data_IF_504798036660
#
_entry.id   IF_504798036660
#
_cell.length_a   1.000
_cell.length_b   1.000
_cell.length_c   1.000
_cell.angle_alpha   90.00
_cell.angle_beta   90.00
_cell.angle_gamma   90.00
#
_symmetry.space_group_name_H-M   'P 1'
#
loop_
_entity.id
_entity.type
_entity.pdbx_description
1 polymer ?
#
# COMPACT_ATOMS: atom_id res chain seq x y z
N UNK A 1 -7.93 -11.37 3.35
CA UNK A 1 -9.17 -11.23 2.86
C UNK A 1 -9.96 -12.65 3.28
N UNK A 2 -9.99 -13.23 3.95
CA UNK A 2 -11.01 -14.32 4.38
C UNK A 2 -11.47 -14.27 6.02
N UNK A 3 -10.56 -13.15 6.63
CA UNK A 3 -11.32 -12.12 7.44
C UNK A 3 -11.88 -10.66 7.75
N UNK A 4 -12.49 -10.90 5.88
CA UNK A 4 -13.25 -9.98 5.76
C UNK A 4 -12.81 -8.26 5.46
N UNK A 5 -11.09 -8.59 5.93
CA UNK A 5 -10.14 -7.61 5.10
C UNK A 5 -10.61 -6.73 3.70
N UNK A 6 -10.79 -5.64 3.45
CA UNK A 6 -10.75 -5.33 2.22
C UNK A 6 -9.21 -5.38 1.67
N UNK A 7 -8.66 -5.81 0.32
CA UNK A 7 -7.38 -5.27 0.03
C UNK A 7 -7.16 -4.73 -1.31
N UNK A 8 -5.91 -3.83 -1.18
CA UNK A 8 -5.65 -2.71 -2.45
C UNK A 8 -4.38 -3.15 -2.89
N UNK A 9 -4.16 -2.52 -4.14
CA UNK A 9 -2.81 -2.21 -4.11
C UNK A 9 -2.90 -0.53 -4.94
N UNK A 10 -1.74 -0.17 -4.23
CA UNK A 10 -1.77 1.51 -4.20
C UNK A 10 0.05 1.20 -4.90
N UNK A 11 0.32 1.60 -6.17
CA UNK A 11 1.71 2.00 -6.78
C UNK A 11 1.45 3.23 -7.63
N UNK A 12 2.71 3.62 -7.45
CA UNK A 12 3.60 5.11 -8.39
C UNK A 12 3.46 4.18 -9.70
N UNK A 13 3.15 3.27 -10.01
CA UNK A 13 3.35 2.50 -11.28
C UNK A 13 2.03 2.76 -12.53
N UNK A 14 2.17 3.37 -13.59
CA UNK A 14 1.14 2.97 -14.12
C UNK A 14 -0.13 2.50 -13.68
N UNK A 15 -1.85 2.78 -13.41
CA UNK A 15 -2.59 1.62 -13.48
C UNK A 15 -2.79 0.65 -14.64
N UNK A 16 -2.45 0.81 -15.58
CA UNK A 16 -3.02 -0.68 -16.78
C UNK A 16 -1.66 -1.22 -16.02
N UNK A 17 -0.61 -0.88 -16.02
CA UNK A 17 0.86 -1.79 -15.76
C UNK A 17 0.74 -2.22 -14.50
N UNK A 18 0.04 -2.02 -13.10
CA UNK A 18 -0.05 -2.47 -12.13
C UNK A 18 -1.19 -3.75 -12.28
N UNK A 19 -2.41 -3.88 -13.30
CA UNK A 19 -3.45 -4.46 -13.60
C UNK A 19 -2.62 -5.69 -14.37
N UNK A 20 -1.97 -5.35 -15.42
CA UNK A 20 -1.61 -6.36 -16.13
C UNK A 20 -0.20 -7.13 -15.19
N UNK A 21 0.18 -6.45 -14.74
CA UNK A 21 1.22 -7.50 -13.50
C UNK A 21 0.28 -8.61 -12.43
N UNK A 22 -0.53 -7.89 -12.04
CA UNK A 22 -1.52 -8.29 -11.28
C UNK A 22 -2.16 -10.14 -11.82
N UNK A 23 -2.75 -9.96 -12.91
CA UNK A 23 -3.51 -10.66 -13.96
C UNK A 23 -1.90 -12.05 -14.69
N UNK A 24 -0.67 -11.27 -15.11
CA UNK A 24 -0.14 -12.29 -15.17
C UNK A 24 0.36 -13.23 -14.32
N UNK A 25 0.35 -12.80 -12.72
CA UNK A 25 0.56 -13.73 -11.39
C UNK A 25 -0.30 -14.42 -11.05
N UNK A 26 -1.50 -13.79 -11.59
CA UNK A 26 -3.06 -14.68 -11.48
C UNK A 26 -3.44 -14.13 -9.87
N UNK A 27 -3.02 -12.75 -9.14
CA UNK A 27 -3.47 -12.31 -8.03
C UNK A 27 -4.41 -11.04 -8.30
N UNK A 28 -4.77 -11.54 -9.22
CA UNK A 28 -5.84 -10.11 -9.73
C UNK A 28 -6.92 -9.99 -8.93
N UNK A 29 -7.41 -11.42 -8.80
CA UNK A 29 -9.20 -11.77 -8.24
C UNK A 29 -8.84 -11.43 -6.68
N UNK A 30 -7.67 -11.10 -6.07
CA UNK A 30 -7.62 -10.72 -4.47
C UNK A 30 -7.93 -9.80 -4.02
N UNK A 31 -7.85 -8.82 -4.96
CA UNK A 31 -8.22 -7.24 -4.43
C UNK A 31 -8.98 -6.95 -4.99
N UNK A 32 -9.26 -5.57 -4.06
CA UNK A 32 -10.74 -5.26 -4.68
C UNK A 32 -10.33 -3.76 -5.42
N UNK A 33 -9.26 -3.76 -5.11
CA UNK A 33 -9.13 -2.42 -6.25
C UNK A 33 -7.45 -2.25 -6.48
N UNK A 34 -7.26 -1.92 -7.34
CA UNK A 34 -5.82 -1.61 -8.15
C UNK A 34 -5.53 -0.33 -8.86
N UNK A 35 -5.00 0.46 -8.00
CA UNK A 35 -4.32 2.06 -7.90
C UNK A 35 -3.16 1.90 -8.19
N UNK A 36 -3.27 2.77 -9.76
CA UNK A 36 -2.28 3.24 -9.72
C UNK A 36 -1.84 4.66 -10.56
N UNK A 37 -0.61 4.83 -11.10
CA UNK A 37 -0.51 6.47 -11.37
C UNK A 37 -1.45 6.31 -12.87
N UNK A 38 -2.02 7.79 -13.00
CA UNK A 38 -2.33 7.94 -14.59
C UNK A 38 -1.52 8.32 -15.26
N UNK A 39 -1.75 8.20 -16.87
CA UNK A 39 -0.87 7.91 -18.03
C UNK A 39 -0.59 9.58 -17.99
N UNK A 40 -1.78 10.16 -17.82
CA UNK A 40 -1.19 12.22 -18.09
C UNK A 40 -1.08 12.88 -17.11
N UNK A 41 0.05 12.36 -15.68
CA UNK A 41 0.83 12.51 -14.83
C UNK A 41 -0.41 13.08 -13.92
N UNK A 42 -2.22 13.32 -13.66
CA UNK A 42 -2.24 13.50 -12.55
C UNK A 42 -2.38 12.91 -11.20
N UNK A 43 -2.34 12.02 -11.30
CA UNK A 43 -1.90 11.17 -9.82
C UNK A 43 -0.39 10.10 -10.52
N UNK A 44 0.42 11.39 -9.46
CA UNK A 44 1.92 10.08 -9.84
C UNK A 44 3.18 10.14 -8.89
N UNK A 45 2.10 10.79 -7.73
CA UNK A 45 3.08 10.62 -6.58
C UNK A 45 2.21 9.56 -5.87
N UNK A 46 2.66 9.01 -4.49
CA UNK A 46 1.98 8.07 -3.96
C UNK A 46 1.37 8.39 -2.96
N UNK A 47 1.27 9.62 -2.65
CA UNK A 47 0.52 10.53 -1.57
C UNK A 47 -1.39 10.38 -2.48
N UNK A 48 -1.00 10.80 -3.93
CA UNK A 48 -2.15 10.46 -4.18
C UNK A 48 -3.08 9.38 -4.95
N UNK A 49 -1.92 8.49 -4.68
CA UNK A 49 -2.46 7.13 -5.00
C UNK A 49 -3.17 6.89 -4.04
N UNK A 50 -2.39 6.94 -3.06
CA UNK A 50 -3.30 6.62 -1.42
C UNK A 50 -4.39 6.88 -1.78
N UNK A 51 -4.85 8.48 -1.86
CA UNK A 51 -6.11 9.24 -1.57
C UNK A 51 -6.55 8.53 -2.49
N UNK A 52 -6.92 8.12 -4.07
CA UNK A 52 -7.52 7.84 -4.67
C UNK A 52 -7.87 6.32 -4.24
N UNK A 53 -6.91 5.59 -3.66
CA UNK A 53 -7.51 4.09 -2.88
C UNK A 53 -8.43 4.05 -2.28
N UNK A 54 -8.31 4.98 -1.44
CA UNK A 54 -9.30 5.73 0.19
C UNK A 54 -10.45 5.76 -0.89
N UNK A 55 -10.73 6.36 -1.34
CA UNK A 55 -11.71 7.15 -2.28
C UNK A 55 -12.54 5.33 -3.05
N UNK A 56 -11.71 4.73 -3.85
CA UNK A 56 -12.31 3.77 -4.26
C UNK A 56 -13.01 2.65 -3.16
N UNK A 57 -12.26 2.30 -2.27
CA UNK A 57 -13.09 1.45 -1.20
C UNK A 57 -14.18 2.40 -0.50
N UNK A 58 -14.53 3.46 -0.51
CA UNK A 58 -15.43 3.83 0.48
C UNK A 58 -14.82 4.26 1.76
N UNK A 59 -13.44 4.25 2.13
CA UNK A 59 -12.99 4.60 3.53
C UNK A 59 -11.87 6.13 3.60
N UNK A 60 -12.62 6.91 2.92
CA UNK A 60 -11.53 8.16 2.98
C UNK A 60 -12.18 8.91 4.54
N UNK A 61 -13.18 8.78 4.87
CA UNK A 61 -13.88 8.82 6.25
C UNK A 61 -13.81 7.79 7.19
N UNK A 62 -12.77 7.02 7.06
CA UNK A 62 -12.31 5.68 8.12
C UNK A 62 -10.67 5.61 7.99
N UNK A 63 -10.18 6.58 7.89
CA UNK A 63 -8.64 6.03 7.97
C UNK A 63 -8.09 5.13 9.19
N UNK A 64 -8.44 5.67 10.55
CA UNK A 64 -7.94 5.13 11.52
C UNK A 64 -8.31 3.03 11.10
N UNK A 65 -8.91 2.82 10.14
CA UNK A 65 -9.23 1.61 10.28
C UNK A 65 -8.33 0.84 8.73
N UNK A 66 -7.44 1.79 8.02
CA UNK A 66 -6.33 1.41 7.32
C UNK A 66 -4.92 1.43 7.90
N UNK A 67 -4.41 0.07 6.86
CA UNK A 67 -2.99 0.28 7.42
C UNK A 67 -2.31 0.26 5.97
N UNK A 68 -1.55 0.52 5.64
CA UNK A 68 -1.06 0.67 4.55
C UNK A 68 0.84 -0.44 4.72
N UNK A 69 0.69 -1.14 3.69
CA UNK A 69 2.22 -2.10 3.83
C UNK A 69 3.12 -2.03 2.96
N UNK A 70 3.93 -1.53 3.36
CA UNK A 70 5.32 -1.18 2.34
C UNK A 70 6.30 -1.28 2.70
N UNK A 71 7.28 -0.84 1.27
CA UNK A 71 9.12 -1.26 1.37
C UNK A 71 10.08 -0.27 0.94
N UNK A 72 8.87 0.56 1.33
CA UNK A 72 10.02 2.15 0.68
C UNK A 72 9.82 3.40 1.77
N UNK A 73 10.59 4.58 1.99
CA UNK A 73 10.07 5.42 2.64
C UNK A 73 8.68 6.24 2.35
N UNK A 74 9.14 6.02 0.53
CA UNK A 74 7.66 6.98 0.03
C UNK A 74 6.39 6.28 0.46
N UNK A 75 5.85 4.92 0.50
CA UNK A 75 4.92 4.68 1.46
C UNK A 75 4.70 4.74 2.58
N UNK A 76 5.47 5.04 3.45
CA UNK A 76 5.99 5.81 4.78
C UNK A 76 4.81 7.00 5.12
N UNK A 77 5.59 7.59 3.94
CA UNK A 77 5.41 9.01 4.31
C UNK A 77 4.13 9.41 3.76
N UNK A 78 4.02 8.64 2.48
CA UNK A 78 2.61 8.94 1.48
C UNK A 78 1.24 8.63 2.41
N UNK A 79 1.66 7.65 3.11
CA UNK A 79 0.68 6.84 4.48
C UNK A 79 0.21 7.92 5.12
N UNK A 80 1.22 8.48 5.94
CA UNK A 80 1.32 9.47 6.69
C UNK A 80 0.42 10.72 6.40
N UNK A 81 0.83 10.94 4.98
CA UNK A 81 0.41 12.58 4.45
C UNK A 81 -0.98 12.22 4.67
N UNK A 82 -1.72 10.76 4.42
CA UNK A 82 -3.22 10.87 4.56
C UNK A 82 -3.87 10.39 5.47
N UNK A 83 -2.83 10.75 6.65
CA UNK A 83 -3.39 10.32 7.99
C UNK A 83 -3.77 8.72 8.46
N UNK A 84 -3.34 7.74 7.52
CA UNK A 84 -3.09 6.36 7.36
C UNK A 84 -2.01 5.73 8.19
N UNK A 85 -1.74 4.79 9.33
CA UNK A 85 -0.60 4.03 9.48
C UNK A 85 -0.22 3.25 8.70
N UNK A 86 1.32 3.11 8.93
CA UNK A 86 1.94 2.06 7.78
C UNK A 86 2.84 1.14 8.39
N UNK A 87 2.84 -0.45 7.95
CA UNK A 87 3.26 -1.21 8.48
C UNK A 87 4.86 -1.61 7.52
N UNK A 88 6.25 -1.46 7.69
CA UNK A 88 7.09 -1.65 6.84
C UNK A 88 7.13 -3.05 6.57
N UNK A 89 7.84 -3.49 5.26
CA UNK A 89 8.52 -5.46 5.45
C UNK A 89 9.86 -4.59 5.24
N UNK A 90 10.90 -5.36 6.07
CA UNK A 90 12.22 -4.96 5.63
C UNK A 90 12.79 -6.32 4.53
N UNK A 91 11.64 -6.68 4.06
CA UNK A 91 12.70 -8.29 2.85
C UNK A 91 12.07 -7.59 1.45
N UNK A 92 11.98 -6.54 1.44
CA UNK A 92 11.63 -5.51 0.21
C UNK A 92 12.59 -4.93 -0.72
N UNK A 93 12.51 -3.81 -1.25
CA UNK A 93 14.02 -2.88 -2.14
C UNK A 93 14.80 -2.10 -0.60
N UNK A 94 13.68 -1.52 -0.03
CA UNK A 94 13.92 -0.52 0.73
C UNK A 94 15.07 -1.00 1.92
N UNK A 95 16.16 0.00 2.10
CA UNK A 95 16.79 -0.30 3.51
C UNK A 95 16.56 -0.29 5.07
N UNK A 96 16.59 -1.11 5.87
CA UNK A 96 16.48 -0.92 7.04
C UNK A 96 16.70 0.48 7.80
N UNK A 97 18.26 0.54 7.58
CA UNK A 97 17.79 1.95 7.55
C UNK A 97 17.13 3.04 6.99
N UNK A 98 16.62 2.82 5.83
CA UNK A 98 15.44 3.92 5.39
C UNK A 98 14.33 3.85 6.00
N UNK A 99 14.01 2.73 6.06
CA UNK A 99 12.52 2.45 7.15
C UNK A 99 12.29 3.03 8.41
N UNK A 100 13.81 2.50 9.05
CA UNK A 100 13.49 3.21 10.54
C UNK A 100 13.59 4.66 10.17
N UNK A 101 14.55 5.88 9.43
CA UNK A 101 14.08 7.04 10.09
C UNK A 101 12.40 7.55 9.68
N UNK A 102 12.24 6.66 8.70
CA UNK A 102 10.58 6.80 7.65
C UNK A 102 9.54 7.11 9.36
N UNK A 103 9.94 6.31 10.17
CA UNK A 103 8.84 5.27 11.51
C UNK A 103 7.96 5.15 11.08
N UNK A 104 8.00 3.89 10.59
CA UNK A 104 6.35 3.23 10.39
C UNK A 104 5.76 2.73 12.07
N UNK A 105 4.73 2.52 11.61
CA UNK A 105 4.12 1.64 13.10
C UNK A 105 4.88 0.60 13.36
N UNK A 106 5.44 -0.42 12.59
CA UNK A 106 6.30 -1.49 12.85
C UNK A 106 6.89 -2.03 11.48
N UNK A 107 8.26 -2.14 11.84
CA UNK A 107 8.47 -2.87 10.99
C UNK A 107 8.84 -4.35 11.35
N UNK A 108 8.24 -4.80 10.07
CA UNK A 108 8.42 -6.78 9.83
C UNK A 108 9.38 -7.22 9.00
N UNK A 109 10.05 -8.02 9.64
CA UNK A 109 10.91 -8.97 8.86
C UNK A 109 11.02 -10.32 8.08
N UNK A 110 9.43 -10.49 7.64
CA UNK A 110 9.16 -11.76 7.01
C UNK A 110 7.76 -11.88 7.14
N UNK A 111 7.14 -12.66 6.07
CA UNK A 111 5.73 -13.03 6.09
C UNK A 111 5.02 -12.95 6.77
N UNK A 112 5.75 -14.14 7.31
CA UNK A 112 4.97 -14.95 8.34
C UNK A 112 4.93 -13.57 9.80
N UNK A 113 5.55 -12.78 10.14
CA UNK A 113 5.38 -11.68 10.73
C UNK A 113 4.43 -10.56 10.75
N UNK A 114 4.56 -10.61 8.90
CA UNK A 114 3.31 -9.55 8.83
C UNK A 114 2.12 -10.19 8.85
N UNK A 115 1.81 -11.32 8.77
CA UNK A 115 0.30 -12.30 8.58
C UNK A 115 0.01 -12.22 10.32
N UNK A 116 0.96 -12.11 10.91
CA UNK A 116 0.75 -12.21 12.34
C UNK A 116 0.35 -10.58 13.34
N UNK A 117 0.82 -9.93 12.47
CA UNK A 117 -0.06 -8.10 12.77
C UNK A 117 -1.12 -7.76 12.37
N UNK A 118 -1.75 -8.82 11.75
CA UNK A 118 -3.29 -8.99 11.45
C UNK A 118 -4.19 -9.59 11.96
N UNK A 119 -3.54 -10.90 12.47
CA UNK A 119 -4.33 -11.95 13.58
C UNK A 119 -4.67 -11.78 14.93
#
# INVERSE_FOLDING_TARGET
KQRGYKLAIASSKPENFVKIVAEYFHIDSYFDEMVGSEPEGRRTNKTEVIEETLKRLGLSEHRDQVIMVGDREHDILGARRCGIQCVAVSYGYGSREELEKAQPLQIVASADELLNFFV
#
